data_IF_262533247605
#
_entry.id   IF_262533247605
#
_cell.length_a   1.000
_cell.length_b   1.000
_cell.length_c   1.000
_cell.angle_alpha   90.00
_cell.angle_beta   90.00
_cell.angle_gamma   90.00
#
_symmetry.space_group_name_H-M   'P 1'
#
loop_
_entity.id
_entity.type
_entity.pdbx_description
1 polymer ?
#
# COMPACT_ATOMS: atom_id res chain seq x y z
N UNK A 1 32.94 -2.56 -48.22
CA UNK A 1 33.47 -3.21 -46.35
C UNK A 1 34.60 -2.81 -46.07
N UNK A 2 35.85 -2.86 -46.85
CA UNK A 2 37.26 -2.97 -46.73
C UNK A 2 37.54 -1.09 -46.23
N UNK A 3 36.70 -0.33 -46.84
CA UNK A 3 37.41 1.14 -46.98
C UNK A 3 36.91 1.82 -45.43
N UNK A 4 35.24 1.45 -45.34
CA UNK A 4 34.90 1.50 -43.55
C UNK A 4 35.36 1.04 -42.59
N UNK A 5 36.00 0.15 -42.80
CA UNK A 5 37.15 -0.66 -41.49
C UNK A 5 38.46 0.28 -41.54
N UNK A 6 38.89 0.36 -42.72
CA UNK A 6 40.04 1.53 -42.47
C UNK A 6 39.86 2.81 -42.29
N UNK A 7 38.81 3.52 -41.99
CA UNK A 7 38.28 4.71 -41.65
C UNK A 7 38.34 4.24 -40.30
N UNK A 8 37.57 3.68 -39.98
CA UNK A 8 37.66 3.34 -38.12
C UNK A 8 38.46 3.19 -37.58
N UNK A 9 39.71 2.75 -37.99
CA UNK A 9 40.84 1.99 -37.72
C UNK A 9 41.85 3.93 -37.37
N UNK A 10 41.67 4.87 -38.51
CA UNK A 10 42.11 5.92 -38.73
C UNK A 10 41.40 7.15 -38.01
N UNK A 11 40.30 6.90 -37.73
CA UNK A 11 39.47 7.96 -36.69
C UNK A 11 39.30 7.12 -35.48
N UNK A 12 39.92 6.17 -34.77
CA UNK A 12 39.24 5.39 -33.47
C UNK A 12 38.64 6.37 -32.39
N UNK A 13 39.54 7.46 -32.11
CA UNK A 13 38.61 8.30 -31.07
C UNK A 13 37.38 8.65 -31.64
N UNK A 14 36.95 9.32 -32.78
CA UNK A 14 35.48 9.88 -33.43
C UNK A 14 34.43 8.94 -33.51
N UNK A 15 35.24 7.32 -33.52
CA UNK A 15 34.46 6.64 -33.10
C UNK A 15 33.65 6.15 -31.97
N UNK A 16 34.97 6.00 -31.11
CA UNK A 16 34.70 5.14 -30.08
C UNK A 16 33.57 6.21 -29.08
N UNK A 17 33.55 7.89 -29.45
CA UNK A 17 33.16 9.04 -28.58
C UNK A 17 31.89 8.77 -28.85
N UNK A 18 31.45 8.72 -30.50
CA UNK A 18 30.03 8.79 -30.91
C UNK A 18 29.14 7.30 -30.53
N UNK A 19 30.37 6.10 -30.09
CA UNK A 19 30.01 4.84 -29.66
C UNK A 19 29.61 5.22 -28.10
N UNK A 20 30.28 6.01 -27.44
CA UNK A 20 30.54 5.94 -26.11
C UNK A 20 28.89 6.93 -25.47
N UNK A 21 28.74 8.10 -26.30
CA UNK A 21 27.78 8.59 -26.44
C UNK A 21 26.01 7.92 -26.37
N UNK A 22 26.32 6.91 -27.55
CA UNK A 22 24.19 6.36 -27.72
C UNK A 22 25.15 5.12 -27.15
N UNK A 23 26.03 4.45 -26.14
CA UNK A 23 26.21 3.96 -24.93
C UNK A 23 25.37 4.45 -24.01
N UNK A 24 25.43 5.31 -23.53
CA UNK A 24 25.34 6.39 -22.51
C UNK A 24 23.96 6.80 -22.34
N UNK A 25 23.12 6.91 -23.88
CA UNK A 25 21.84 7.32 -23.83
C UNK A 25 21.41 6.13 -23.31
N UNK A 26 21.47 4.71 -24.09
CA UNK A 26 21.08 3.58 -23.88
C UNK A 26 21.07 3.78 -22.21
N UNK A 27 22.22 3.30 -22.06
CA UNK A 27 22.47 2.98 -20.65
C UNK A 27 21.74 4.05 -19.55
N UNK A 28 21.22 5.27 -19.75
CA UNK A 28 20.22 6.32 -19.37
C UNK A 28 18.85 5.61 -19.20
N UNK A 29 18.52 5.90 -20.67
CA UNK A 29 17.03 5.26 -21.14
C UNK A 29 16.61 3.76 -19.98
N UNK A 30 17.74 2.75 -20.34
CA UNK A 30 17.07 1.48 -19.24
C UNK A 30 17.24 1.98 -18.02
N UNK A 31 18.58 2.48 -17.64
CA UNK A 31 18.17 2.89 -15.83
C UNK A 31 17.49 3.34 -15.57
N UNK A 32 16.67 4.32 -16.43
CA UNK A 32 15.39 5.65 -15.50
C UNK A 32 14.08 4.41 -16.13
N UNK A 33 14.19 3.62 -16.87
CA UNK A 33 13.06 3.02 -17.23
C UNK A 33 13.00 1.63 -15.92
N UNK A 34 14.28 1.27 -15.12
CA UNK A 34 14.06 0.20 -14.64
C UNK A 34 14.32 0.75 -13.12
N UNK A 35 14.40 2.29 -12.58
CA UNK A 35 13.99 2.94 -11.42
C UNK A 35 12.42 3.36 -11.37
N UNK A 36 12.29 3.46 -12.62
CA UNK A 36 10.76 4.16 -12.68
C UNK A 36 9.61 2.61 -11.81
N UNK A 37 10.19 1.52 -13.22
CA UNK A 37 9.46 0.22 -12.85
C UNK A 37 9.83 -0.14 -11.13
N UNK A 38 10.43 0.44 -11.10
CA UNK A 38 10.98 -0.38 -9.45
C UNK A 38 10.42 0.71 -8.09
N UNK A 39 10.32 1.28 -8.33
CA UNK A 39 9.45 2.49 -7.68
C UNK A 39 7.99 2.09 -7.78
N UNK A 40 7.31 2.34 -8.95
CA UNK A 40 6.12 1.65 -9.24
C UNK A 40 5.63 0.13 -7.90
N UNK A 41 6.79 -0.67 -8.52
CA UNK A 41 6.34 -1.91 -7.68
C UNK A 41 6.36 -1.72 -5.97
N UNK A 42 6.83 -1.31 -5.62
CA UNK A 42 7.61 -0.77 -4.11
C UNK A 42 5.98 0.20 -3.67
N UNK A 43 5.19 1.08 -4.44
CA UNK A 43 4.42 1.59 -4.09
C UNK A 43 2.97 0.59 -3.66
N UNK A 44 2.95 -0.21 -4.06
CA UNK A 44 1.78 -0.74 -4.34
C UNK A 44 1.87 -2.69 -3.71
N UNK A 45 3.35 -2.76 -2.94
CA UNK A 45 3.46 -4.12 -2.58
C UNK A 45 2.10 -4.43 -1.20
N UNK A 46 1.62 -3.90 -0.98
CA UNK A 46 0.61 -4.49 0.36
C UNK A 46 -0.63 -4.57 -0.61
N UNK A 47 -1.47 -4.35 -1.73
CA UNK A 47 -2.00 -4.38 -2.49
C UNK A 47 -2.20 -5.49 -3.25
N UNK A 48 -0.57 -5.73 -4.35
CA UNK A 48 -0.30 -7.30 -4.65
C UNK A 48 -1.08 -8.62 -3.87
N UNK A 49 -0.36 -8.33 -2.67
CA UNK A 49 -0.46 -9.75 -1.54
C UNK A 49 -1.71 -10.12 -1.78
N UNK A 50 -3.12 -9.52 -2.13
CA UNK A 50 -4.13 -9.54 -1.69
C UNK A 50 -4.58 -10.76 -3.01
N UNK A 51 -3.73 -10.92 -3.91
CA UNK A 51 -3.97 -11.98 -4.96
C UNK A 51 -5.92 -11.34 -5.12
N UNK A 52 -6.50 -10.52 -5.15
CA UNK A 52 -7.36 -9.68 -5.61
C UNK A 52 -7.83 -9.81 -7.04
N UNK A 53 -9.17 -10.32 -7.85
CA UNK A 53 -9.28 -10.18 -8.57
C UNK A 53 -10.64 -8.94 -8.93
N UNK A 54 -10.77 -8.16 -8.16
CA UNK A 54 -11.79 -6.84 -8.34
C UNK A 54 -11.36 -6.32 -7.23
N UNK A 55 -11.01 -5.33 -7.35
CA UNK A 55 -11.22 -3.71 -6.31
C UNK A 55 -12.28 -3.01 -6.77
N UNK A 56 -13.52 -2.81 -5.92
CA UNK A 56 -14.68 -1.90 -5.94
C UNK A 56 -14.65 -0.66 -5.14
N UNK A 57 -14.78 0.08 -5.28
CA UNK A 57 -15.25 1.33 -5.02
C UNK A 57 -16.12 2.20 -5.42
N UNK A 58 -16.43 3.44 -4.62
CA UNK A 58 -17.85 4.53 -5.05
C UNK A 58 -17.52 4.34 -6.22
N UNK A 59 -18.21 4.64 -7.03
CA UNK A 59 -18.41 5.72 -8.36
C UNK A 59 -17.64 6.92 -8.26
N UNK A 60 -18.62 7.49 -7.23
CA UNK A 60 -17.72 9.16 -7.23
C UNK A 60 -16.06 8.98 -7.00
N UNK A 61 -15.67 8.41 -6.34
CA UNK A 61 -14.37 8.53 -6.00
C UNK A 61 -13.05 8.56 -7.30
N UNK A 62 -13.55 8.33 -8.54
CA UNK A 62 -12.63 8.20 -9.68
C UNK A 62 -11.88 7.25 -9.55
N UNK A 63 -11.75 6.05 -9.17
CA UNK A 63 -10.80 5.25 -8.98
C UNK A 63 -9.37 5.71 -7.88
N UNK A 64 -9.89 6.32 -7.74
CA UNK A 64 -9.36 6.70 -5.87
C UNK A 64 -9.39 6.09 -4.75
N UNK A 65 -8.76 5.37 -3.71
CA UNK A 65 -9.23 4.45 -2.88
C UNK A 65 -9.16 5.83 -1.71
N UNK A 66 -8.43 6.12 -1.55
CA UNK A 66 -8.46 7.37 -0.45
C UNK A 66 -9.87 8.56 -0.68
N UNK A 67 -10.10 8.35 -1.91
CA UNK A 67 -11.68 9.29 -1.94
C UNK A 67 -12.78 8.73 -1.82
N UNK A 68 -12.73 7.03 -2.09
CA UNK A 68 -13.74 6.57 -1.64
C UNK A 68 -14.67 5.74 -0.47
N UNK A 69 -15.40 6.21 -0.21
CA UNK A 69 -16.02 5.90 0.81
C UNK A 69 -17.77 5.44 0.45
N UNK A 70 -17.95 4.02 1.39
CA UNK A 70 -18.54 3.19 1.47
C UNK A 70 -18.99 2.64 2.60
N UNK A 71 -20.38 2.54 2.99
CA UNK A 71 -21.37 1.67 4.09
C UNK A 71 -21.08 0.08 3.69
N UNK A 72 -21.49 -0.69 5.43
CA UNK A 72 -21.33 -1.70 5.36
C UNK A 72 -22.52 -2.56 4.33
N UNK A 73 -23.87 -1.36 4.59
CA UNK A 73 -24.59 -1.59 3.52
C UNK A 73 -24.09 -2.11 2.11
N UNK A 74 -23.20 -0.95 1.31
CA UNK A 74 -23.27 -1.43 0.22
C UNK A 74 -22.25 -2.96 0.11
N UNK A 75 -21.22 -3.26 1.50
CA UNK A 75 -20.46 -4.19 1.21
C UNK A 75 -21.54 -5.66 1.27
N UNK A 76 -22.22 -5.56 2.13
CA UNK A 76 -23.83 -6.14 2.15
C UNK A 76 -24.18 -6.83 0.64
N UNK A 77 -24.40 -5.85 0.15
CA UNK A 77 -25.25 -5.65 -1.21
C UNK A 77 -24.25 -6.70 -2.14
N UNK A 78 -22.47 -6.81 -1.94
CA UNK A 78 -21.89 -7.55 -2.83
C UNK A 78 -22.18 -8.80 -2.64
N UNK A 79 -22.21 -9.50 -3.74
CA UNK A 79 -22.27 -11.28 -3.49
C UNK A 79 -21.03 -11.88 -4.42
N UNK A 80 -20.36 -11.83 -3.31
CA UNK A 80 -19.25 -12.70 -4.02
C UNK A 80 -18.24 -13.46 -3.80
N UNK A 81 -18.09 -14.50 -4.27
CA UNK A 81 -17.30 -16.05 -3.61
C UNK A 81 -16.49 -15.71 -2.14
N UNK A 82 -15.54 -14.60 -2.42
CA UNK A 82 -15.08 -14.23 -1.18
C UNK A 82 -14.61 -12.70 -1.21
N UNK A 83 -15.43 -11.96 -0.31
CA UNK A 83 -15.15 -10.45 -0.25
C UNK A 83 -14.28 -9.72 1.13
N UNK A 84 -13.90 -8.62 1.05
CA UNK A 84 -13.36 -7.92 2.29
C UNK A 84 -13.30 -6.37 2.33
N UNK A 85 -13.64 -6.20 3.38
CA UNK A 85 -13.72 -4.99 4.00
C UNK A 85 -12.74 -4.18 4.00
N UNK A 86 -12.02 -3.21 3.17
CA UNK A 86 -10.75 -2.39 3.66
C UNK A 86 -10.95 -1.24 4.03
N UNK A 87 -10.27 -0.49 4.84
CA UNK A 87 -10.63 1.30 4.83
C UNK A 87 -9.29 1.33 5.22
N UNK A 88 -9.18 2.89 4.47
CA UNK A 88 -7.51 3.42 4.42
C UNK A 88 -7.71 4.73 4.33
N UNK A 89 -6.71 5.64 5.13
CA UNK A 89 -6.40 6.81 5.16
C UNK A 89 -4.60 6.76 5.49
N UNK A 90 -3.82 8.21 5.09
CA UNK A 90 -2.80 8.56 5.47
C UNK A 90 -2.61 9.25 6.66
N UNK A 91 -1.71 8.76 7.35
CA UNK A 91 -1.47 9.14 9.02
C UNK A 91 -0.20 9.64 9.15
N UNK A 92 0.01 10.15 10.18
CA UNK A 92 1.54 10.65 10.43
C UNK A 92 1.43 9.78 12.00
N UNK A 93 2.78 9.03 12.94
CA UNK A 93 2.49 8.55 13.47
C UNK A 93 4.10 8.78 14.19
N UNK A 94 3.97 8.86 16.11
CA UNK A 94 4.96 9.24 16.64
C UNK A 94 5.35 8.12 17.50
N UNK A 95 6.85 7.63 17.63
CA UNK A 95 7.24 6.89 18.90
C UNK A 95 6.84 7.04 20.36
N UNK A 96 6.10 6.93 21.13
CA UNK A 96 5.94 7.04 22.24
C UNK A 96 7.58 7.37 23.28
N UNK A 97 7.70 8.40 23.41
CA UNK A 97 9.19 8.84 24.40
C UNK A 97 9.89 9.69 23.24
N UNK A 98 9.43 9.72 22.48
CA UNK A 98 10.39 10.03 21.15
C UNK A 98 9.63 11.66 20.42
N UNK A 99 9.58 12.35 20.75
CA UNK A 99 8.96 13.91 20.57
C UNK A 99 9.14 14.19 19.54
N UNK A 100 10.20 13.95 18.58
CA UNK A 100 10.66 14.57 17.64
C UNK A 100 10.36 13.67 16.20
N UNK A 101 10.55 12.38 16.13
CA UNK A 101 10.70 11.63 14.99
C UNK A 101 9.28 11.56 14.69
N UNK A 102 8.70 12.30 13.90
CA UNK A 102 7.28 11.61 12.53
C UNK A 102 7.43 10.94 11.47
N UNK A 103 6.63 10.03 11.63
CA UNK A 103 6.82 8.75 10.27
C UNK A 103 5.60 8.62 9.72
N UNK A 104 5.66 9.10 8.70
CA UNK A 104 4.45 9.11 7.90
C UNK A 104 3.95 7.89 7.08
N UNK A 105 2.63 7.45 7.53
CA UNK A 105 2.30 5.89 7.04
C UNK A 105 0.86 6.02 6.90
N UNK A 106 0.69 4.35 6.09
CA UNK A 106 -0.46 4.47 5.64
C UNK A 106 -1.49 3.66 6.47
N UNK A 107 -2.84 4.04 7.14
CA UNK A 107 -3.68 3.00 7.78
C UNK A 107 -4.58 1.98 7.47
N UNK A 108 -4.24 1.23 7.10
CA UNK A 108 -5.59 0.03 6.85
C UNK A 108 -6.07 -0.54 7.85
N UNK A 109 -7.56 -0.32 7.84
CA UNK A 109 -8.43 -0.92 8.72
C UNK A 109 -8.73 -2.51 7.79
N UNK A 110 -9.06 -3.30 8.37
CA UNK A 110 -9.08 -4.70 7.99
C UNK A 110 -9.83 -5.58 9.34
N UNK A 111 -10.49 -6.70 8.82
CA UNK A 111 -11.06 -7.26 10.00
C UNK A 111 -9.61 -8.62 9.65
N UNK A 112 -9.39 -9.36 11.11
CA UNK A 112 -8.13 -10.10 11.30
C UNK A 112 -8.17 -11.53 10.40
N UNK A 113 -9.30 -11.83 10.57
CA UNK A 113 -9.79 -13.51 9.90
C UNK A 113 -10.33 -13.33 8.35
N UNK A 114 -9.70 -12.03 7.65
CA UNK A 114 -10.01 -11.90 6.07
C UNK A 114 -8.95 -11.97 5.46
N UNK A 115 -8.97 -12.59 4.12
CA UNK A 115 -7.51 -12.72 3.50
C UNK A 115 -7.33 -11.49 3.02
N UNK A 116 -7.64 -10.36 3.52
CA UNK A 116 -6.57 -8.85 3.57
C UNK A 116 -5.68 -8.92 4.61
N UNK A 117 -5.16 -10.21 5.66
CA UNK A 117 -4.50 -10.19 6.59
C UNK A 117 -3.36 -10.31 6.15
N UNK A 118 -2.16 -9.37 6.50
CA UNK A 118 -0.72 -9.50 5.86
C UNK A 118 -0.37 -10.60 6.97
N UNK A 119 1.02 -11.37 5.90
CA UNK A 119 1.76 -12.10 6.69
C UNK A 119 2.67 -11.84 7.61
N UNK A 120 2.57 -12.34 8.60
CA UNK A 120 3.45 -12.10 9.55
C UNK A 120 4.90 -12.17 9.33
N UNK A 121 5.93 -11.27 9.60
CA UNK A 121 7.47 -11.91 9.64
C UNK A 121 7.53 -12.18 11.60
N UNK A 122 7.21 -11.46 12.56
CA UNK A 122 7.42 -11.40 13.40
C UNK A 122 6.25 -10.93 13.96
N UNK A 123 6.14 -11.56 15.54
CA UNK A 123 5.03 -11.41 16.44
C UNK A 123 3.71 -11.77 16.41
N UNK A 124 2.74 -11.26 16.56
CA UNK A 124 1.54 -11.96 16.10
C UNK A 124 0.24 -11.17 15.10
N UNK A 125 -0.74 -11.74 15.22
CA UNK A 125 -1.86 -10.69 14.56
C UNK A 125 -2.59 -9.71 15.43
N UNK A 126 -3.12 -8.34 15.41
CA UNK A 126 -4.04 -7.95 16.39
C UNK A 126 -5.18 -8.90 16.85
N UNK A 127 -5.69 -9.09 17.59
CA UNK A 127 -7.03 -9.36 18.33
C UNK A 127 -7.63 -8.36 19.81
N UNK A 128 -6.70 -7.12 20.00
CA UNK A 128 -7.59 -6.68 20.83
C UNK A 128 -7.37 -5.27 20.81
N UNK A 129 -8.23 -3.78 21.03
CA UNK A 129 -8.28 -2.50 20.39
C UNK A 129 -7.10 -2.14 21.03
N UNK A 130 -6.87 -1.50 20.05
CA UNK A 130 -5.18 -0.49 20.12
C UNK A 130 -3.90 -1.30 19.51
N UNK A 131 -4.36 -2.47 18.94
CA UNK A 131 -3.20 -3.79 18.70
C UNK A 131 -2.95 -3.86 17.02
N UNK A 132 -1.57 -3.41 16.55
CA UNK A 132 -1.29 -3.35 15.24
C UNK A 132 -0.37 -3.94 14.81
N UNK A 133 -0.58 -4.25 13.31
CA UNK A 133 0.67 -5.32 12.60
C UNK A 133 1.25 -4.19 11.96
N UNK A 134 2.30 -3.42 12.04
CA UNK A 134 3.44 -2.58 11.15
C UNK A 134 4.27 -3.79 10.33
N UNK A 135 4.60 -2.32 8.61
CA UNK A 135 5.61 -2.93 8.08
C UNK A 135 6.85 -3.06 8.80
N UNK A 136 7.46 -3.88 8.56
CA UNK A 136 8.62 -4.40 8.65
C UNK A 136 10.28 -3.23 8.52
N UNK A 137 9.71 -2.17 7.64
CA UNK A 137 10.46 -1.05 7.44
C UNK A 137 11.22 -0.19 8.73
N UNK A 138 9.52 -0.48 9.35
CA UNK A 138 9.93 0.94 10.61
C UNK A 138 10.59 -0.21 11.60
N UNK A 139 10.89 -0.91 12.12
CA UNK A 139 11.59 -1.74 12.78
C UNK A 139 13.36 -1.88 12.17
N UNK A 140 13.43 -1.49 10.83
CA UNK A 140 14.90 -1.50 10.47
C UNK A 140 15.28 -0.18 10.16
N UNK A 141 14.61 0.85 10.18
CA UNK A 141 14.87 2.24 9.62
C UNK A 141 14.41 3.09 10.99
N UNK A 142 13.47 2.91 11.73
CA UNK A 142 12.79 4.11 12.82
C UNK A 142 13.36 3.00 14.42
N UNK A 143 13.75 1.68 14.42
CA UNK A 143 14.44 1.20 15.25
C UNK A 143 12.78 0.71 16.53
N UNK A 144 12.13 0.45 15.68
CA UNK A 144 10.41 0.11 16.30
C UNK A 144 10.57 -1.32 16.79
N UNK A 145 9.76 -1.77 17.70
CA UNK A 145 9.87 -3.37 18.15
C UNK A 145 8.46 -3.73 18.75
N UNK A 146 8.19 -5.22 18.34
CA UNK A 146 6.59 -5.49 19.30
C UNK A 146 7.12 -4.92 20.78
N UNK A 147 5.87 -4.73 21.02
CA UNK A 147 5.44 -4.26 22.30
C UNK A 147 5.52 -2.72 22.33
N UNK A 148 6.27 -1.94 21.28
CA UNK A 148 6.11 -0.13 21.17
C UNK A 148 4.96 -0.24 21.30
N UNK A 149 4.74 1.86 21.57
CA UNK A 149 3.52 2.31 21.60
C UNK A 149 3.95 3.25 20.43
N UNK A 150 3.21 3.79 19.79
CA UNK A 150 2.81 4.69 18.90
C UNK A 150 2.02 5.86 19.38
N UNK A 151 1.43 7.13 18.94
CA UNK A 151 0.73 7.86 19.17
C UNK A 151 0.14 8.35 17.82
N UNK A 152 -0.86 8.72 17.61
CA UNK A 152 -1.45 9.15 16.16
C UNK A 152 -1.72 10.39 15.99
N UNK A 153 -1.14 11.12 15.37
CA UNK A 153 -1.16 12.52 15.20
C UNK A 153 -2.43 13.25 14.99
N UNK A 154 -3.30 13.93 15.81
CA UNK A 154 -4.72 14.22 15.55
C UNK A 154 -5.32 13.55 16.32
N UNK A 155 -4.69 12.27 16.95
CA UNK A 155 -6.17 11.01 18.17
C UNK A 155 -5.47 11.23 19.26
N UNK A 156 -6.07 10.76 20.42
CA UNK A 156 -6.01 10.36 21.80
C UNK A 156 -5.66 9.28 21.67
N UNK A 157 -5.89 8.18 20.89
CA UNK A 157 -4.95 6.97 20.36
C UNK A 157 -3.86 6.53 20.67
N UNK A 158 -3.27 5.48 21.68
CA UNK A 158 -2.02 4.90 21.43
C UNK A 158 -2.26 3.43 20.67
N UNK A 159 -1.50 3.06 19.96
CA UNK A 159 -1.27 2.10 19.44
C UNK A 159 0.01 1.49 19.62
N UNK A 160 -0.10 -0.13 20.22
CA UNK A 160 0.64 -1.20 20.46
C UNK A 160 0.90 -1.79 19.10
N UNK A 161 2.36 -2.10 18.90
CA UNK A 161 3.21 -3.24 17.78
C UNK A 161 2.72 -4.32 18.52
N UNK A 162 2.07 -5.52 17.60
CA UNK A 162 1.92 -6.65 18.18
C UNK A 162 2.44 -7.89 17.25
N UNK A 163 2.91 -7.23 15.92
CA UNK A 163 3.94 -7.85 14.85
C UNK A 163 3.83 -6.97 13.60
N UNK A 164 4.94 -7.70 12.82
CA UNK A 164 5.61 -7.24 12.15
C UNK A 164 5.39 -8.07 10.37
N UNK A 165 5.55 -7.26 9.61
CA UNK A 165 4.95 -8.10 8.08
C UNK A 165 5.78 -7.32 7.35
N UNK A 166 6.31 -7.90 6.29
CA UNK A 166 7.02 -8.07 5.21
C UNK A 166 6.66 -6.78 4.05
N UNK A 167 6.85 -6.35 3.01
CA UNK A 167 6.42 -5.74 1.79
C UNK A 167 5.39 -4.86 1.76
N UNK A 168 5.08 -4.71 3.19
CA UNK A 168 3.40 -3.85 3.35
C UNK A 168 3.44 -2.12 2.96
N UNK A 169 3.72 -1.83 1.62
CA UNK A 169 4.00 -0.72 1.28
C UNK A 169 2.76 0.32 0.47
N UNK A 170 2.48 1.03 0.88
CA UNK A 170 1.01 2.03 0.16
C UNK A 170 1.22 3.42 -0.45
N UNK A 171 1.82 4.02 -1.15
CA UNK A 171 2.34 5.16 -1.97
C UNK A 171 3.00 5.79 -1.22
N UNK A 172 3.95 4.81 -1.09
CA UNK A 172 5.38 4.82 -0.98
C UNK A 172 5.62 5.05 0.80
N UNK A 173 4.20 4.86 1.47
CA UNK A 173 4.29 5.11 3.03
C UNK A 173 4.06 3.29 3.49
N UNK A 174 5.28 3.27 4.73
CA UNK A 174 4.62 1.85 5.23
C UNK A 174 3.49 1.87 6.09
N UNK A 175 2.95 0.78 5.25
CA UNK A 175 1.30 0.34 6.09
C UNK A 175 1.49 -0.56 7.82
N UNK A 176 0.45 0.21 8.20
CA UNK A 176 -0.21 -0.02 9.45
C UNK A 176 -1.43 -1.04 9.65
N UNK A 177 -1.32 -2.18 9.41
CA UNK A 177 -2.69 -2.76 9.87
C UNK A 177 -3.14 -2.59 11.38
N UNK A 178 -4.66 -2.40 11.35
CA UNK A 178 -5.46 -2.20 12.16
C UNK A 178 -7.01 -3.35 11.99
N UNK A 179 -7.86 -3.56 13.39
CA UNK A 179 -9.18 -3.43 13.26
C UNK A 179 -9.99 -2.21 12.68
N UNK A 180 -10.80 -2.57 11.58
CA UNK A 180 -12.22 -1.82 11.38
C UNK A 180 -12.13 -0.84 12.47
N UNK A 181 -12.45 -1.20 13.63
CA UNK A 181 -13.34 -0.75 14.83
C UNK A 181 -12.07 0.59 15.01
N UNK A 182 -11.21 0.25 15.65
CA UNK A 182 -9.99 0.74 15.48
C UNK A 182 -9.39 2.08 14.65
N UNK A 183 -9.52 1.26 13.48
CA UNK A 183 -9.49 2.40 12.42
C UNK A 183 -10.77 3.28 12.56
N UNK A 184 -11.95 3.57 11.98
CA UNK A 184 -13.40 4.27 12.66
C UNK A 184 -12.73 5.40 13.79
N UNK A 185 -12.88 4.58 15.04
CA UNK A 185 -12.33 5.66 16.12
C UNK A 185 -11.24 6.39 15.69
N UNK A 186 -9.94 6.17 15.66
CA UNK A 186 -8.75 7.22 14.85
C UNK A 186 -9.36 8.21 14.13
N UNK A 187 -10.03 7.51 12.91
CA UNK A 187 -10.93 8.33 11.51
C UNK A 187 -11.04 9.13 12.13
N UNK A 188 -12.37 8.92 12.12
CA UNK A 188 -13.70 10.14 13.05
C UNK A 188 -13.71 10.08 14.36
N UNK A 189 -12.62 10.09 15.25
CA UNK A 189 -12.68 10.33 16.66
C UNK A 189 -13.98 9.65 17.85
N UNK A 190 -14.89 8.39 16.83
CA UNK A 190 -16.03 8.20 17.39
C UNK A 190 -15.81 7.07 16.83
N UNK A 191 -15.72 5.62 17.99
CA UNK A 191 -16.45 4.54 18.03
C UNK A 191 -17.90 4.58 17.53
N UNK A 192 -17.62 3.48 15.95
CA UNK A 192 -19.05 3.13 15.27
C UNK A 192 -19.31 1.52 15.58
N UNK A 193 -20.62 1.21 15.71
CA UNK A 193 -21.22 0.06 15.75
C UNK A 193 -20.77 -0.29 13.89
N UNK A 194 -21.09 -1.63 14.20
CA UNK A 194 -20.39 -2.35 12.50
C UNK A 194 -21.12 -2.08 11.58
N UNK A 195 -22.24 -1.70 11.83
CA UNK A 195 -23.46 -0.89 10.66
C UNK A 195 -23.15 0.05 10.68
N UNK A 196 -22.70 1.04 10.81
CA UNK A 196 -22.24 2.63 10.59
C UNK A 196 -21.21 2.59 10.21
N UNK A 197 -20.09 1.59 10.29
CA UNK A 197 -18.78 1.48 10.05
C UNK A 197 -18.61 2.54 8.31
N UNK A 198 -17.85 2.78 8.21
CA UNK A 198 -16.91 3.54 6.32
C UNK A 198 -16.17 3.07 6.03
N UNK A 199 -16.03 2.39 4.81
CA UNK A 199 -15.16 1.58 4.37
C UNK A 199 -14.45 2.43 3.26
N UNK A 200 -13.35 2.19 2.63
CA UNK A 200 -12.91 2.70 1.61
C UNK A 200 -13.09 1.89 0.10
N UNK A 201 -12.99 0.01 0.65
CA UNK A 201 -13.39 -0.58 -1.11
C UNK A 201 -13.81 -1.80 -0.21
N UNK A 202 -14.12 -2.40 -1.66
CA UNK A 202 -14.47 -3.76 -0.67
C UNK A 202 -13.80 -4.49 -1.89
N UNK A 203 -12.72 -5.27 -1.09
CA UNK A 203 -11.99 -6.27 -2.08
C UNK A 203 -12.27 -7.44 -2.45
N UNK A 204 -12.54 -8.21 -3.67
CA UNK A 204 -13.17 -9.49 -4.05
C UNK A 204 -12.04 -10.64 -4.19
N UNK A 205 -12.55 -11.72 -4.04
CA UNK A 205 -11.64 -12.71 -4.95
C UNK A 205 -12.78 -13.69 -5.47
N UNK A 206 -12.68 -14.84 -6.53
CA UNK A 206 -13.44 -14.82 -7.31
C UNK A 206 -14.38 -14.43 -8.16
N UNK A 207 -15.39 -15.25 -8.58
CA UNK A 207 -16.54 -14.47 -9.08
C UNK A 207 -17.48 -13.14 -8.91
N UNK A 208 -17.54 -12.29 -9.12
CA UNK A 208 -18.84 -11.57 -8.79
C UNK A 208 -19.90 -12.06 -9.06
N UNK A 209 -21.02 -11.96 -8.11
CA UNK A 209 -22.34 -12.54 -8.62
C UNK A 209 -23.37 -11.34 -8.90
N UNK A 210 -23.07 -10.50 -8.17
CA UNK A 210 -24.23 -8.67 -8.42
C UNK A 210 -22.91 -7.78 -7.11
N UNK A 211 -23.30 -6.78 -8.09
CA UNK A 211 -22.36 -5.67 -7.66
C UNK A 211 -23.32 -4.53 -7.85
N UNK A 212 -24.09 -3.55 -6.65
CA UNK A 212 -24.89 -2.17 -6.87
C UNK A 212 -24.26 -1.45 -7.91
N UNK A 213 -25.10 -0.77 -8.63
CA UNK A 213 -24.96 0.62 -9.19
C UNK A 213 -24.11 1.64 -8.73
N UNK A 214 -24.09 1.57 -7.75
CA UNK A 214 -22.89 2.91 -7.38
C UNK A 214 -21.41 2.64 -7.15
N UNK A 215 -21.27 1.09 -7.39
CA UNK A 215 -19.83 0.72 -7.42
C UNK A 215 -18.94 0.63 -8.66
N UNK A 216 -18.17 1.11 -8.76
CA UNK A 216 -17.46 1.05 -9.78
C UNK A 216 -16.14 -0.44 -9.53
N UNK A 217 -16.07 -0.60 -10.87
CA UNK A 217 -14.94 -1.66 -10.29
C UNK A 217 -14.08 -1.21 -11.11
N UNK A 218 -12.47 -0.81 -10.20
CA UNK A 218 -11.37 -0.71 -10.75
C UNK A 218 -10.71 -1.38 -12.05
N UNK A 219 -10.32 -0.74 -13.14
CA UNK A 219 -9.82 -1.61 -14.05
C UNK A 219 -8.77 -2.28 -13.71
N UNK A 220 -7.79 -3.39 -14.35
CA UNK A 220 -6.46 -3.15 -14.10
C UNK A 220 -4.90 -2.65 -14.01
N UNK A 221 -5.39 -1.62 -13.34
CA UNK A 221 -4.71 -0.42 -13.02
C UNK A 221 -3.84 -0.31 -11.82
N UNK A 222 -4.37 -1.23 -11.30
CA UNK A 222 -4.00 -1.80 -9.54
C UNK A 222 -3.61 -2.95 -9.90
N UNK A 223 -3.31 -3.56 -11.01
CA UNK A 223 -2.84 -5.65 -10.90
C UNK A 223 -1.92 -5.08 -11.65
#
# INVERSE_FOLDING_TARGET
MFLAINEMKHSKLRYALVIGVVFLIAYLVFFLTGLAYGLAQENRTAVDKWQADRILLSDEANGKLNMSMLTMDDYESVKAEDKAALAQFPGIVYQKGKKNQQIDVSFFGIEADEFLAPNLVKGRMFKNTGEVVVNDSLAKEDGLQVGDQLKVAGSKQTLKIVGFTDEAMYNVAPVIYMSLADFQEIRFNQALPKEAQKINAIVVRGQTKQVADNLENQPDSYK
#
